data_IF_322859318042
#
_entry.id   IF_322859318042
#
_cell.length_a   1.000
_cell.length_b   1.000
_cell.length_c   1.000
_cell.angle_alpha   90.00
_cell.angle_beta   90.00
_cell.angle_gamma   90.00
#
_symmetry.space_group_name_H-M   'P 1'
#
loop_
_entity.id
_entity.type
_entity.pdbx_description
1 polymer ?
#
# COMPACT_ATOMS: atom_id res chain seq x y z
N UNK A 1 -11.17 3.34 -49.85
CA UNK A 1 -9.38 2.92 -50.04
C UNK A 1 -9.31 1.85 -51.09
N UNK A 2 -8.04 2.32 -51.64
CA UNK A 2 -7.42 1.97 -53.01
C UNK A 2 -8.77 1.46 -54.43
N UNK A 3 -9.54 1.06 -54.16
CA UNK A 3 -10.82 1.13 -55.31
C UNK A 3 -11.27 2.20 -55.75
N UNK A 4 -11.36 3.64 -54.95
CA UNK A 4 -11.39 4.45 -55.32
C UNK A 4 -11.00 5.72 -55.70
N UNK A 5 -9.81 5.19 -55.48
CA UNK A 5 -9.00 6.21 -55.90
C UNK A 5 -8.40 5.57 -57.46
N UNK A 6 -8.71 4.40 -58.06
CA UNK A 6 -8.79 4.08 -59.03
C UNK A 6 -9.93 4.48 -60.55
N UNK A 7 -11.09 4.15 -59.88
CA UNK A 7 -12.13 4.98 -60.58
C UNK A 7 -12.26 6.55 -60.38
N UNK A 8 -11.44 7.23 -59.39
CA UNK A 8 -11.26 8.98 -59.54
C UNK A 8 -10.38 9.07 -60.14
N UNK A 9 -9.68 8.53 -60.57
CA UNK A 9 -8.33 8.66 -61.61
C UNK A 9 -8.58 8.76 -63.08
N UNK A 10 -9.35 7.52 -63.23
CA UNK A 10 -10.15 7.63 -64.54
C UNK A 10 -10.94 8.67 -64.63
N UNK A 11 -12.57 9.02 -63.87
CA UNK A 11 -12.88 10.17 -63.87
C UNK A 11 -12.16 11.50 -63.82
N UNK A 12 -11.25 11.95 -63.53
CA UNK A 12 -10.02 12.65 -63.37
C UNK A 12 -9.57 13.07 -65.13
N UNK A 13 -9.26 11.70 -65.47
CA UNK A 13 -8.26 11.68 -66.74
C UNK A 13 -9.34 12.14 -68.00
N UNK A 14 -10.62 11.49 -68.08
CA UNK A 14 -12.27 12.06 -68.60
C UNK A 14 -12.43 13.66 -68.92
N UNK A 15 -12.28 14.19 -67.50
CA UNK A 15 -12.57 15.42 -67.25
C UNK A 15 -11.64 16.25 -68.11
N UNK A 16 -10.10 16.03 -67.93
CA UNK A 16 -9.34 17.16 -68.51
C UNK A 16 -9.29 16.66 -70.03
N UNK A 17 -9.05 15.47 -70.21
CA UNK A 17 -9.49 15.13 -71.90
C UNK A 17 -10.68 16.05 -72.39
N UNK A 18 -12.14 15.83 -71.62
CA UNK A 18 -12.71 16.74 -72.36
C UNK A 18 -12.46 18.08 -72.01
N UNK A 19 -12.31 18.73 -71.65
CA UNK A 19 -11.38 20.41 -71.28
C UNK A 19 -10.55 20.61 -72.40
N UNK A 20 -9.64 19.69 -73.33
CA UNK A 20 -8.80 19.61 -74.39
C UNK A 20 -7.61 20.12 -74.04
N UNK A 21 -7.09 19.28 -72.75
CA UNK A 21 -5.34 19.13 -72.25
C UNK A 21 -5.34 17.91 -72.90
N UNK A 22 -3.80 18.47 -73.33
CA UNK A 22 -3.02 17.01 -73.95
C UNK A 22 -3.17 15.61 -73.10
N UNK A 23 -2.95 14.83 -73.75
CA UNK A 23 -2.63 13.85 -73.14
C UNK A 23 -1.19 13.52 -72.25
N UNK A 24 -0.28 13.75 -72.85
CA UNK A 24 0.49 14.20 -71.40
C UNK A 24 0.63 15.08 -69.90
N UNK A 25 -0.16 16.09 -70.58
CA UNK A 25 -0.22 16.79 -69.07
C UNK A 25 -1.14 16.23 -68.17
N UNK A 26 -2.38 15.78 -68.87
CA UNK A 26 -3.65 14.74 -67.94
C UNK A 26 -2.43 13.70 -67.28
N UNK A 27 -1.87 12.61 -67.61
CA UNK A 27 -0.92 11.75 -67.20
C UNK A 27 -0.12 12.66 -66.47
N UNK A 28 0.81 13.42 -66.15
CA UNK A 28 1.18 14.31 -65.18
C UNK A 28 0.55 14.53 -64.21
N UNK A 29 -0.94 15.15 -64.21
CA UNK A 29 -1.59 15.13 -63.53
C UNK A 29 -1.73 14.43 -62.43
N UNK A 30 -2.14 13.63 -63.11
CA UNK A 30 -2.98 12.05 -62.95
C UNK A 30 -1.68 11.40 -61.82
N UNK A 31 -0.65 10.83 -62.43
CA UNK A 31 0.67 10.81 -61.92
C UNK A 31 1.21 11.49 -60.27
N UNK A 32 0.95 12.93 -60.67
CA UNK A 32 1.51 13.90 -59.47
C UNK A 32 0.31 13.78 -58.21
N UNK A 33 -1.06 13.19 -58.38
CA UNK A 33 -1.98 13.02 -57.18
C UNK A 33 -1.91 11.85 -56.90
N UNK A 34 -1.47 10.85 -57.92
CA UNK A 34 -0.92 9.34 -57.19
C UNK A 34 -0.18 9.19 -56.05
N UNK A 35 1.18 10.05 -56.29
CA UNK A 35 2.32 10.53 -55.75
C UNK A 35 1.58 11.11 -54.17
N UNK A 36 0.82 11.97 -54.65
CA UNK A 36 0.88 12.43 -53.56
C UNK A 36 0.21 11.80 -52.50
N UNK A 37 -1.22 11.03 -52.95
CA UNK A 37 -1.98 10.09 -52.14
C UNK A 37 -1.02 8.95 -51.57
N UNK A 38 -0.12 8.72 -52.15
CA UNK A 38 0.33 7.69 -51.44
C UNK A 38 1.64 8.40 -50.66
N UNK A 39 2.51 9.65 -50.55
CA UNK A 39 2.90 10.20 -49.61
C UNK A 39 1.58 10.12 -48.21
N UNK A 40 0.52 10.99 -48.39
CA UNK A 40 -0.23 10.82 -47.35
C UNK A 40 -0.65 9.67 -46.86
N UNK A 41 -0.82 8.69 -47.27
CA UNK A 41 -1.00 7.41 -46.90
C UNK A 41 0.33 6.84 -46.13
N UNK A 42 1.39 7.01 -46.18
CA UNK A 42 2.45 6.55 -45.59
C UNK A 42 2.84 7.94 -44.53
N UNK A 43 2.18 9.22 -44.75
CA UNK A 43 2.09 9.82 -43.37
C UNK A 43 1.38 9.70 -42.65
N UNK A 44 0.27 9.34 -42.73
CA UNK A 44 -0.76 8.73 -41.70
C UNK A 44 -0.32 7.57 -41.33
N UNK A 45 0.31 6.71 -42.13
CA UNK A 45 0.79 5.44 -41.39
C UNK A 45 1.84 5.61 -40.29
N UNK A 46 2.83 6.53 -40.61
CA UNK A 46 3.72 6.63 -39.49
C UNK A 46 3.41 7.85 -38.08
N UNK A 47 2.21 8.14 -38.51
CA UNK A 47 1.49 9.11 -37.44
C UNK A 47 0.45 8.09 -36.30
N UNK A 48 0.02 7.09 -37.30
CA UNK A 48 -0.42 6.20 -36.49
C UNK A 48 0.30 4.74 -35.45
N UNK A 49 1.08 5.22 -36.24
CA UNK A 49 2.33 4.25 -35.81
C UNK A 49 2.91 4.77 -34.33
N UNK A 50 3.30 5.97 -34.41
CA UNK A 50 3.97 6.98 -33.34
C UNK A 50 2.95 7.38 -32.28
N UNK A 51 1.70 7.00 -32.78
CA UNK A 51 0.37 7.32 -31.41
C UNK A 51 0.44 5.45 -31.04
N UNK A 52 0.36 4.41 -31.34
CA UNK A 52 0.70 3.39 -31.08
C UNK A 52 1.90 2.63 -29.91
N UNK A 53 3.04 3.62 -30.86
CA UNK A 53 4.47 3.21 -29.66
C UNK A 53 4.24 4.34 -28.43
N UNK A 54 3.68 5.95 -28.41
CA UNK A 54 3.25 6.13 -27.51
C UNK A 54 2.39 5.26 -26.24
N UNK A 55 1.10 5.23 -26.83
CA UNK A 55 0.14 4.19 -25.98
C UNK A 55 0.98 2.79 -25.54
N UNK A 56 1.97 2.36 -26.41
CA UNK A 56 2.12 0.82 -25.86
C UNK A 56 3.44 1.55 -24.80
N UNK A 57 3.61 2.37 -24.76
CA UNK A 57 4.59 2.55 -23.75
C UNK A 57 4.36 3.60 -22.60
N UNK A 58 3.20 4.02 -22.63
CA UNK A 58 1.90 4.01 -21.35
C UNK A 58 1.64 2.91 -20.91
N UNK A 59 1.44 2.27 -21.39
CA UNK A 59 0.43 1.00 -21.14
C UNK A 59 1.45 0.15 -20.07
N UNK A 60 2.90 -0.19 -21.15
CA UNK A 60 4.34 -0.69 -19.98
C UNK A 60 4.80 0.11 -19.24
N UNK A 61 4.50 1.40 -18.73
CA UNK A 61 4.73 2.75 -17.69
C UNK A 61 3.47 1.92 -16.40
N UNK A 62 2.36 1.86 -17.07
CA UNK A 62 0.83 1.53 -16.06
C UNK A 62 1.65 0.28 -15.75
N UNK A 63 2.10 -0.52 -16.57
CA UNK A 63 1.78 -2.23 -16.00
C UNK A 63 2.96 -2.43 -15.02
N UNK A 64 4.23 -1.57 -15.37
CA UNK A 64 5.34 -1.34 -14.32
C UNK A 64 5.05 -0.87 -12.94
N UNK A 65 4.20 -0.03 -13.18
CA UNK A 65 3.15 0.70 -11.17
C UNK A 65 2.66 -0.20 -10.75
N UNK A 66 1.81 -0.79 -11.17
CA UNK A 66 1.05 -2.02 -11.08
C UNK A 66 1.82 -3.24 -10.05
N UNK A 67 2.95 -3.70 -11.00
CA UNK A 67 3.47 -4.81 -10.63
C UNK A 67 4.21 -4.48 -9.32
N UNK A 68 4.69 -3.09 -9.14
CA UNK A 68 5.26 -2.77 -7.57
C UNK A 68 4.46 -2.75 -6.46
N UNK A 69 3.56 -2.14 -6.82
CA UNK A 69 1.69 -1.85 -6.47
C UNK A 69 2.04 -3.58 -5.68
N UNK A 70 2.07 -4.22 -6.23
CA UNK A 70 1.84 -5.72 -6.25
C UNK A 70 3.25 -6.51 -5.02
N UNK A 71 4.07 -6.16 -5.78
CA UNK A 71 5.69 -6.29 -4.60
C UNK A 71 5.52 -5.89 -3.13
N UNK A 72 4.75 -4.54 -3.32
CA UNK A 72 4.90 -3.97 -2.11
C UNK A 72 3.97 -4.36 -1.12
N UNK A 73 2.77 -4.68 -1.36
CA UNK A 73 1.62 -5.55 -0.63
C UNK A 73 1.68 -6.74 -0.53
N UNK A 74 2.95 -7.59 -1.66
CA UNK A 74 3.71 -8.75 -0.84
C UNK A 74 4.00 -8.81 0.20
N UNK A 75 5.10 -7.79 0.29
CA UNK A 75 5.92 -7.78 1.24
C UNK A 75 5.39 -7.17 2.58
N UNK A 76 4.27 -6.72 2.69
CA UNK A 76 3.93 -5.97 3.87
C UNK A 76 2.83 -7.30 3.90
N UNK A 77 2.45 -8.01 3.26
CA UNK A 77 1.61 -9.15 4.03
C UNK A 77 2.29 -10.41 4.13
N UNK A 78 3.57 -10.43 3.57
CA UNK A 78 4.68 -11.40 4.24
C UNK A 78 5.10 -11.09 5.60
N UNK A 79 5.21 -9.69 5.83
CA UNK A 79 5.28 -8.74 7.80
C UNK A 79 4.63 -9.06 8.40
N UNK A 80 3.40 -9.10 7.69
CA UNK A 80 1.81 -9.27 8.94
C UNK A 80 2.10 -10.51 9.24
N UNK A 81 1.98 -11.50 8.27
CA UNK A 81 1.93 -13.32 8.40
C UNK A 81 3.41 -12.98 9.52
N UNK A 82 4.33 -13.16 9.05
CA UNK A 82 5.41 -12.84 10.19
C UNK A 82 4.77 -12.47 11.61
N UNK A 83 4.69 -11.74 11.65
CA UNK A 83 4.25 -10.95 13.12
C UNK A 83 3.12 -11.64 13.52
N UNK A 84 1.91 -12.27 12.96
CA UNK A 84 0.86 -13.15 13.32
C UNK A 84 1.36 -14.54 13.33
N UNK A 85 2.20 -14.72 13.31
CA UNK A 85 2.78 -16.07 13.46
C UNK A 85 3.63 -15.96 14.91
N UNK A 86 4.46 -14.87 14.54
CA UNK A 86 5.01 -14.34 16.71
C UNK A 86 3.94 -14.86 17.66
N UNK A 87 2.86 -13.65 16.95
CA UNK A 87 1.76 -13.53 18.19
C UNK A 87 1.35 -14.92 18.67
N UNK A 88 0.65 -15.89 17.50
CA UNK A 88 0.71 -16.92 17.89
C UNK A 88 1.58 -17.68 18.90
N UNK A 89 2.34 -17.96 18.40
CA UNK A 89 3.39 -19.01 19.30
C UNK A 89 3.82 -18.40 20.79
N UNK A 90 3.91 -16.68 20.30
CA UNK A 90 3.89 -15.86 22.20
C UNK A 90 2.77 -16.37 23.07
N UNK A 91 1.36 -15.95 22.19
CA UNK A 91 0.55 -16.92 22.93
C UNK A 91 0.41 -18.49 23.61
N UNK A 92 0.69 -18.95 22.56
CA UNK A 92 0.92 -20.67 22.82
C UNK A 92 1.70 -20.58 23.91
N UNK A 93 3.13 -20.01 24.21
CA UNK A 93 3.81 -20.15 25.24
C UNK A 93 3.29 -19.30 26.64
N UNK A 94 2.46 -18.32 26.60
CA UNK A 94 1.65 -17.98 28.04
C UNK A 94 0.66 -18.67 28.35
N UNK A 95 -0.46 -19.82 27.51
CA UNK A 95 -1.11 -20.48 27.71
C UNK A 95 -0.44 -21.77 28.10
N UNK A 96 0.36 -22.52 27.91
CA UNK A 96 1.27 -23.49 28.49
C UNK A 96 2.09 -23.01 30.80
N UNK A 97 2.60 -21.42 30.23
CA UNK A 97 2.62 -20.98 31.17
C UNK A 97 1.48 -20.67 32.68
N UNK A 98 0.29 -20.20 31.58
CA UNK A 98 -0.44 -20.20 32.65
C UNK A 98 -1.03 -21.52 33.30
N UNK A 99 -0.87 -22.69 32.54
CA UNK A 99 -1.41 -23.92 32.61
C UNK A 99 -0.09 -24.29 34.25
N UNK A 100 0.55 -24.04 33.85
CA UNK A 100 1.75 -24.58 34.77
C UNK A 100 1.79 -23.54 36.49
N UNK A 101 0.81 -22.86 36.48
CA UNK A 101 0.48 -21.89 37.34
C UNK A 101 -0.33 -22.46 38.75
N UNK A 102 0.36 -22.64 40.05
CA UNK A 102 -0.33 -23.11 40.59
C UNK A 102 -1.84 -23.06 41.75
N UNK A 103 -2.58 -22.43 41.07
CA UNK A 103 -3.63 -21.12 40.67
C UNK A 103 -4.98 -21.93 40.13
N UNK A 104 -6.20 -22.03 40.06
CA UNK A 104 -7.14 -22.40 39.07
C UNK A 104 -7.38 -21.61 38.45
N UNK A 105 -7.17 -20.87 37.15
CA UNK A 105 -7.24 -20.11 36.26
C UNK A 105 -8.48 -20.53 35.19
N UNK A 106 -9.77 -19.45 35.82
CA UNK A 106 -10.77 -19.72 34.96
C UNK A 106 -11.07 -19.74 33.10
N UNK A 107 -11.53 -20.56 32.51
CA UNK A 107 -11.71 -20.52 31.05
C UNK A 107 -11.71 -18.93 30.72
N UNK A 108 -12.28 -18.08 30.94
CA UNK A 108 -12.40 -16.68 31.04
C UNK A 108 -11.82 -16.09 31.02
N UNK A 109 -10.77 -16.35 32.05
CA UNK A 109 -9.28 -15.81 32.21
C UNK A 109 -8.35 -16.00 31.32
N UNK A 110 -8.35 -17.78 30.92
CA UNK A 110 -7.42 -17.56 29.77
C UNK A 110 -7.59 -17.13 28.59
N UNK A 111 -9.14 -16.89 28.05
CA UNK A 111 -9.37 -16.34 26.82
C UNK A 111 -8.93 -14.92 26.94
N UNK A 112 -9.38 -14.15 27.93
CA UNK A 112 -8.19 -12.91 28.18
C UNK A 112 -7.04 -12.46 27.98
N UNK A 113 -6.04 -13.64 28.26
CA UNK A 113 -4.73 -13.53 27.63
C UNK A 113 -4.69 -13.35 26.19
N UNK A 114 -5.61 -13.75 25.45
CA UNK A 114 -5.81 -13.12 23.79
C UNK A 114 -5.78 -11.90 23.65
N UNK A 115 -6.02 -11.17 24.77
CA UNK A 115 -6.22 -9.46 24.47
C UNK A 115 -7.31 -9.31 23.17
N UNK A 116 -8.07 -10.14 23.06
CA UNK A 116 -8.90 -9.92 21.12
C UNK A 116 -10.32 -8.48 21.92
N UNK A 117 -10.22 -8.13 23.02
CA UNK A 117 -11.36 -6.98 23.58
C UNK A 117 -10.79 -6.30 24.38
N UNK A 118 -10.98 -4.85 24.49
CA UNK A 118 -10.50 -3.68 25.09
C UNK A 118 -10.72 -3.93 26.88
N UNK A 119 -11.72 -5.09 27.25
CA UNK A 119 -12.20 -5.20 28.39
C UNK A 119 -10.87 -6.27 29.38
N UNK A 120 -10.26 -6.99 28.51
CA UNK A 120 -9.50 -8.45 28.75
C UNK A 120 -8.06 -8.03 29.61
N UNK A 121 -7.37 -6.89 29.71
CA UNK A 121 -6.49 -6.23 29.95
C UNK A 121 -6.75 -6.15 31.43
N UNK A 122 -7.70 -5.59 31.71
CA UNK A 122 -8.38 -5.56 33.47
C UNK A 122 -8.45 -7.27 33.70
N UNK A 123 -8.98 -7.83 33.13
CA UNK A 123 -9.40 -9.48 33.87
C UNK A 123 -7.91 -10.01 34.10
N UNK A 124 -6.84 -9.46 33.37
CA UNK A 124 -5.34 -10.07 33.01
C UNK A 124 -4.92 -9.49 34.08
N UNK A 125 -4.50 -7.90 34.25
CA UNK A 125 -4.65 -7.33 35.69
C UNK A 125 -4.73 -7.52 37.26
N UNK A 126 -6.35 -8.09 37.46
CA UNK A 126 -6.72 -8.80 38.57
C UNK A 126 -6.54 -10.21 38.91
N UNK A 127 -6.35 -11.13 37.57
CA UNK A 127 -5.52 -12.11 37.93
C UNK A 127 -4.16 -12.06 38.25
N UNK A 128 -3.22 -11.56 38.14
CA UNK A 128 -1.85 -10.86 38.71
C UNK A 128 -1.65 -10.21 39.78
N UNK A 129 -2.84 -9.82 40.20
CA UNK A 129 -2.96 -9.50 41.46
C UNK A 129 -3.23 -10.70 42.80
N UNK A 130 -4.21 -11.17 42.14
CA UNK A 130 -4.48 -12.26 42.84
C UNK A 130 -3.47 -13.16 43.15
N UNK A 131 -2.42 -13.50 42.13
CA UNK A 131 -1.07 -14.52 42.43
C UNK A 131 -0.35 -14.08 43.69
N UNK A 132 -0.34 -12.60 43.13
CA UNK A 132 0.86 -11.91 44.08
C UNK A 132 -0.14 -12.05 45.62
N UNK A 133 -1.38 -11.55 45.95
CA UNK A 133 -1.72 -12.02 47.15
C UNK A 133 -1.78 -13.53 48.07
N UNK A 134 -1.76 -14.51 47.25
CA UNK A 134 -1.73 -15.78 47.62
C UNK A 134 -0.24 -15.79 47.79
N UNK A 135 0.57 -14.93 46.86
CA UNK A 135 2.56 -15.55 47.05
C UNK A 135 2.32 -14.56 48.66
N UNK A 136 1.77 -13.97 49.03
CA UNK A 136 2.00 -13.14 50.29
C UNK A 136 1.71 -13.82 51.14
N UNK A 137 0.87 -15.07 51.34
CA UNK A 137 -0.20 -15.14 52.45
C UNK A 137 0.61 -16.38 52.73
N UNK A 138 1.73 -17.18 51.70
CA UNK A 138 2.32 -18.57 51.88
C UNK A 138 3.70 -17.90 52.69
N UNK A 139 4.08 -16.33 52.49
CA UNK A 139 5.20 -16.62 53.24
C UNK A 139 5.10 -16.80 54.82
N UNK A 140 6.11 -17.57 55.53
CA UNK A 140 5.87 -17.65 56.88
C UNK A 140 5.99 -16.26 57.26
N UNK A 141 5.27 -15.81 58.42
CA UNK A 141 4.79 -13.97 58.54
C UNK A 141 5.61 -14.54 59.96
N UNK A 142 6.60 -14.13 59.65
CA UNK A 142 7.83 -13.72 61.01
C UNK A 142 7.09 -12.10 61.67
N UNK A 143 6.63 -12.24 62.90
CA UNK A 143 5.46 -11.43 63.83
C UNK A 143 5.85 -10.31 62.81
N UNK A 144 4.32 -9.59 63.21
CA UNK A 144 4.35 -8.23 63.49
C UNK A 144 5.50 -6.40 63.69
N UNK A 145 5.82 -5.79 62.65
CA UNK A 145 5.72 -4.70 62.77
C UNK A 145 5.01 -3.27 63.10
N UNK A 146 5.06 -2.70 64.30
CA UNK A 146 4.18 -1.98 64.64
C UNK A 146 3.65 -1.19 63.60
N UNK A 147 2.32 -0.41 63.93
CA UNK A 147 1.80 0.62 63.10
C UNK A 147 2.75 2.06 63.17
N UNK A 148 2.98 2.73 62.20
CA UNK A 148 3.26 4.15 62.56
C UNK A 148 1.79 4.78 62.11
N UNK A 149 1.94 5.81 62.47
CA UNK A 149 0.79 6.73 62.71
C UNK A 149 0.43 7.52 61.31
N UNK A 150 -0.50 7.07 61.08
CA UNK A 150 -1.54 7.90 59.70
C UNK A 150 -1.06 9.93 59.80
N UNK A 151 -0.33 10.48 59.10
CA UNK A 151 -0.24 11.53 58.98
C UNK A 151 -1.22 12.16 58.16
N UNK A 152 -1.91 13.09 58.21
CA UNK A 152 -2.99 13.64 57.21
C UNK A 152 -2.39 14.54 56.14
N UNK A 153 -2.59 14.47 55.08
CA UNK A 153 -2.91 15.37 54.10
C UNK A 153 -2.48 16.57 53.92
N UNK A 154 -1.27 17.08 53.09
CA UNK A 154 -1.55 18.25 51.97
C UNK A 154 -1.28 18.64 50.66
N UNK A 155 -1.89 18.67 49.94
CA UNK A 155 -1.67 18.97 48.37
C UNK A 155 -0.84 19.29 47.85
N UNK A 156 -0.79 18.70 46.44
CA UNK A 156 0.57 18.88 45.16
C UNK A 156 1.11 19.81 45.07
N UNK A 157 2.10 19.86 44.87
CA UNK A 157 1.87 20.14 42.92
C UNK A 157 2.80 19.03 42.12
N UNK A 158 2.44 18.63 40.64
CA UNK A 158 3.34 18.10 40.11
C UNK A 158 4.02 18.85 39.42
N UNK A 159 4.85 18.30 39.20
CA UNK A 159 6.55 18.77 38.21
C UNK A 159 6.32 18.01 37.10
N UNK A 160 5.97 18.33 35.89
CA UNK A 160 5.62 18.18 34.81
C UNK A 160 7.48 18.06 33.98
N UNK A 161 8.05 16.81 33.60
CA UNK A 161 9.06 16.37 33.28
C UNK A 161 8.94 16.70 31.94
N UNK A 162 9.19 18.64 31.43
CA UNK A 162 9.41 18.68 30.08
C UNK A 162 11.00 18.23 29.41
N UNK A 163 10.32 17.29 29.01
CA UNK A 163 11.68 16.78 27.52
C UNK A 163 11.84 18.42 26.23
N UNK A 164 13.15 18.64 26.88
CA UNK A 164 13.74 20.04 26.09
C UNK A 164 14.73 19.03 25.10
N UNK A 165 14.15 19.28 23.97
CA UNK A 165 15.28 19.13 23.01
C UNK A 165 15.75 20.35 22.46
N UNK A 166 17.25 20.67 22.62
CA UNK A 166 18.02 21.79 22.79
C UNK A 166 19.08 20.81 21.40
N UNK A 167 18.91 21.11 20.13
CA UNK A 167 20.10 21.36 19.05
C UNK A 167 19.46 21.19 17.87
N UNK A 168 19.36 22.64 17.94
CA UNK A 168 18.97 23.66 16.74
C UNK A 168 20.62 23.87 15.89
N UNK A 169 20.83 22.88 14.93
CA UNK A 169 22.00 23.16 14.12
C UNK A 169 21.67 23.52 12.60
N UNK A 170 21.30 25.16 12.29
CA UNK A 170 21.13 25.76 11.32
C UNK A 170 22.02 25.45 10.23
N UNK A 171 21.48 25.36 9.16
CA UNK A 171 22.17 25.08 8.14
C UNK A 171 22.03 26.05 7.10
N UNK A 172 22.15 27.45 7.40
CA UNK A 172 22.88 28.30 6.26
C UNK A 172 23.40 29.34 6.85
N UNK A 173 24.61 29.05 6.93
CA UNK A 173 26.23 30.14 6.62
C UNK A 173 26.51 29.44 5.24
#
# INVERSE_FOLDING_TARGET
GMFESADSKSLLAESLAAHGYSDESVQAVISHYGKMAELEMMVEATERTAELETALLESQGRHLEAMAKIADAEARIALLEETAGIRDDVLAAMQDELDNLPIFVSAAQKDAFRLKEPGDAKIVATLFESLIKVGARNLPVTKKIKEVPQAANVQAPRETSIITFNNSINPFK
#
